data_IF_135903523790
#
_entry.id   IF_135903523790
#
_cell.length_a   1.000
_cell.length_b   1.000
_cell.length_c   1.000
_cell.angle_alpha   90.00
_cell.angle_beta   90.00
_cell.angle_gamma   90.00
#
_symmetry.space_group_name_H-M   'P 1'
#
loop_
_entity.id
_entity.type
_entity.pdbx_description
1 polymer ?
#
# COMPACT_ATOMS: atom_id res chain seq x y z
N UNK A 1 -27.18 0.99 14.70
CA UNK A 1 -26.84 -0.40 14.66
C UNK A 1 -25.16 0.19 14.60
N UNK A 2 -24.61 -0.29 15.83
CA UNK A 2 -23.15 -0.44 15.39
C UNK A 2 -23.14 -1.91 14.64
N UNK A 3 -22.10 -1.88 13.48
CA UNK A 3 -21.50 -3.07 12.88
C UNK A 3 -20.05 -3.01 13.69
N UNK A 4 -20.07 -4.21 14.46
CA UNK A 4 -19.09 -4.69 14.95
C UNK A 4 -17.87 -5.38 14.31
N UNK A 5 -16.72 -4.55 13.18
CA UNK A 5 -15.90 -5.62 12.75
C UNK A 5 -15.31 -6.25 13.04
N UNK A 6 -15.67 -7.68 13.19
CA UNK A 6 -14.50 -8.37 13.80
C UNK A 6 -13.44 -8.32 12.72
N UNK A 7 -12.46 -7.99 12.36
CA UNK A 7 -10.96 -7.61 11.81
C UNK A 7 -10.76 -9.19 12.13
N UNK A 8 -11.05 -9.82 11.54
CA UNK A 8 -10.14 -11.33 10.34
C UNK A 8 -8.59 -10.82 10.29
N UNK A 9 -7.68 -11.32 11.11
CA UNK A 9 -6.59 -10.90 10.90
C UNK A 9 -5.47 -11.97 9.93
N UNK A 10 -6.50 -12.28 8.68
CA UNK A 10 -6.29 -13.69 7.96
C UNK A 10 -6.25 -12.77 6.33
N UNK A 11 -6.75 -11.64 5.99
CA UNK A 11 -6.76 -11.32 4.84
C UNK A 11 -5.07 -10.83 4.63
N UNK A 12 -4.99 -11.18 3.82
CA UNK A 12 -3.44 -10.92 3.01
C UNK A 12 -2.94 -9.58 2.78
N UNK A 13 -2.63 -9.03 3.42
CA UNK A 13 -2.22 -7.46 3.42
C UNK A 13 -1.58 -7.19 1.93
N UNK A 14 -1.24 -8.40 1.57
CA UNK A 14 -0.67 -8.15 -0.34
C UNK A 14 -1.00 -9.39 -0.99
N UNK A 15 -1.80 -8.71 -2.33
CA UNK A 15 -2.14 -9.67 -2.95
C UNK A 15 -1.28 -9.61 -4.39
N UNK A 16 0.55 -9.45 -4.37
CA UNK A 16 1.19 -9.44 -5.15
C UNK A 16 2.54 -9.28 -5.42
N UNK A 17 3.22 -10.05 -5.27
CA UNK A 17 4.78 -10.07 -4.63
C UNK A 17 5.32 -9.16 -5.77
N UNK A 18 5.15 -8.55 -7.25
CA UNK A 18 5.70 -8.02 -7.97
C UNK A 18 5.22 -6.28 -7.28
N UNK A 19 4.47 -6.09 -6.71
CA UNK A 19 4.03 -4.48 -6.55
C UNK A 19 5.00 -4.87 -5.12
N UNK A 20 5.05 -5.44 -4.02
CA UNK A 20 5.37 -5.62 -2.88
C UNK A 20 6.86 -5.55 -3.07
N UNK A 21 7.80 -6.35 -4.07
CA UNK A 21 9.13 -6.28 -4.63
C UNK A 21 9.40 -4.59 -4.56
N UNK A 22 8.55 -3.98 -5.41
CA UNK A 22 8.58 -2.74 -5.90
C UNK A 22 8.69 -1.75 -4.72
N UNK A 23 8.07 -1.49 -3.88
CA UNK A 23 7.63 -1.07 -2.49
C UNK A 23 8.38 -1.42 -1.79
N UNK A 24 9.13 -2.56 -1.06
CA UNK A 24 10.23 -2.83 -0.23
C UNK A 24 11.52 -2.18 -0.78
N UNK A 25 11.65 -1.93 -2.11
CA UNK A 25 12.96 -1.14 -2.69
C UNK A 25 12.77 0.25 -2.87
N UNK A 26 11.52 1.03 -3.04
CA UNK A 26 11.23 2.23 -2.90
C UNK A 26 10.61 2.94 -1.44
N UNK A 27 10.65 2.32 -0.68
CA UNK A 27 10.45 2.92 0.91
C UNK A 27 11.48 3.34 1.75
N UNK A 28 11.58 4.20 2.23
CA UNK A 28 12.72 5.43 2.49
C UNK A 28 12.42 5.63 3.96
N UNK A 29 12.87 7.05 4.45
CA UNK A 29 12.32 7.40 5.72
C UNK A 29 11.39 8.52 5.69
N UNK A 30 11.31 9.00 4.59
CA UNK A 30 10.01 10.50 3.75
C UNK A 30 9.10 9.43 3.56
N UNK A 31 8.00 9.46 4.27
CA UNK A 31 6.64 8.59 3.68
C UNK A 31 6.00 9.63 2.47
N UNK A 32 6.87 10.90 2.29
CA UNK A 32 6.64 11.59 1.20
C UNK A 32 6.85 11.22 -0.48
N UNK A 33 8.02 10.96 -0.07
CA UNK A 33 9.14 10.64 -1.10
C UNK A 33 8.39 8.95 -1.21
N UNK A 34 8.31 8.18 -0.80
CA UNK A 34 8.20 6.25 -0.49
C UNK A 34 6.79 7.00 -1.47
N UNK A 35 5.53 7.38 -0.84
CA UNK A 35 4.20 6.81 -1.90
C UNK A 35 4.46 8.04 -3.25
N UNK A 36 5.83 8.81 -3.32
CA UNK A 36 5.69 9.26 -5.13
C UNK A 36 6.30 8.04 -5.36
N UNK A 37 7.88 7.65 -5.14
CA UNK A 37 8.62 6.90 -5.69
C UNK A 37 7.65 5.51 -5.86
N UNK A 38 6.94 5.13 -5.23
CA UNK A 38 6.28 3.53 -5.79
C UNK A 38 5.61 3.84 -6.23
N UNK A 39 4.31 4.85 -6.59
CA UNK A 39 3.28 5.58 -7.46
C UNK A 39 4.18 5.44 -8.44
N UNK A 40 5.48 5.79 -9.06
CA UNK A 40 6.30 5.95 -10.47
C UNK A 40 6.81 4.91 -10.99
N UNK A 41 7.12 3.71 -9.67
CA UNK A 41 7.71 2.63 -10.28
C UNK A 41 6.62 1.85 -10.66
N UNK A 42 5.13 1.76 -10.04
CA UNK A 42 3.93 0.76 -9.86
C UNK A 42 3.26 0.96 -11.27
N UNK A 43 3.04 2.32 -12.02
CA UNK A 43 2.83 3.02 -12.63
C UNK A 43 3.30 2.58 -14.50
N UNK A 44 4.80 2.60 -13.88
CA UNK A 44 5.85 2.20 -15.11
C UNK A 44 5.68 0.84 -15.24
N UNK A 45 6.01 -0.35 -14.16
CA UNK A 45 6.13 -1.47 -14.47
C UNK A 45 4.83 -2.37 -14.43
N UNK A 46 3.91 -1.77 -13.81
CA UNK A 46 2.70 -3.06 -13.75
C UNK A 46 1.81 -2.14 -14.57
N UNK A 47 1.48 -0.90 -14.65
CA UNK A 47 0.46 -0.27 -15.83
C UNK A 47 -0.96 -0.01 -15.42
N UNK A 48 -1.38 0.55 -15.55
CA UNK A 48 -2.83 1.54 -14.43
C UNK A 48 -2.29 3.18 -13.61
N UNK A 49 -3.38 3.14 -13.34
CA UNK A 49 -3.09 4.02 -12.06
C UNK A 49 -3.33 4.24 -10.83
N UNK A 50 -2.00 4.44 -10.18
CA UNK A 50 -1.66 3.97 -8.60
C UNK A 50 -2.20 4.98 -7.90
N UNK A 51 -2.60 4.82 -6.54
CA UNK A 51 -2.57 5.18 -5.17
C UNK A 51 -1.50 4.41 -4.02
N UNK A 52 -0.78 5.37 -3.50
CA UNK A 52 -0.29 5.53 -2.46
C UNK A 52 -0.23 6.20 -1.36
N UNK A 53 -0.76 5.33 -0.25
CA UNK A 53 -0.38 6.11 1.03
C UNK A 53 0.97 5.51 2.07
N UNK A 54 1.22 6.40 2.45
CA UNK A 54 2.54 5.94 3.26
C UNK A 54 2.33 6.83 4.68
N UNK A 55 2.63 6.43 5.76
CA UNK A 55 3.30 7.15 7.13
C UNK A 55 3.82 6.25 7.99
N UNK A 56 4.34 7.35 9.11
CA UNK A 56 4.59 6.85 10.09
C UNK A 56 3.71 6.37 11.44
N UNK A 57 3.05 6.76 11.63
CA UNK A 57 1.94 6.78 11.91
C UNK A 57 0.71 5.67 11.52
N UNK A 58 -0.18 5.41 12.57
CA UNK A 58 -1.62 4.50 12.25
C UNK A 58 -1.91 5.19 11.51
N UNK A 59 -3.03 4.67 10.66
CA UNK A 59 -4.77 5.93 9.88
C UNK A 59 -5.59 4.75 9.57
N UNK A 60 -6.98 4.58 9.73
CA UNK A 60 -7.73 3.57 9.04
C UNK A 60 -8.15 4.11 7.86
N UNK A 61 -8.50 3.38 6.87
CA UNK A 61 -9.05 3.84 5.63
C UNK A 61 -9.60 2.45 5.01
N UNK A 62 -11.00 2.75 3.98
CA UNK A 62 -11.64 1.86 3.21
C UNK A 62 -11.11 1.76 2.10
N UNK A 63 -10.75 0.91 0.89
CA UNK A 63 -10.78 1.22 -0.70
C UNK A 63 -11.25 -0.74 -0.98
N UNK A 64 -12.13 -0.06 -2.17
CA UNK A 64 -12.19 -1.66 -2.88
C UNK A 64 -11.33 -1.41 -4.37
N UNK A 65 -10.22 -2.62 -4.52
CA UNK A 65 -9.47 -2.46 -5.35
C UNK A 65 -9.26 -3.98 -5.74
N UNK A 66 -8.92 -4.15 -7.05
CA UNK A 66 -8.34 -6.08 -7.05
C UNK A 66 -6.56 -5.65 -6.95
N UNK A 67 -5.85 -5.07 -7.02
CA UNK A 67 -4.38 -5.26 -6.77
C UNK A 67 -4.23 -3.60 -5.54
N UNK A 68 -3.44 -4.63 -4.56
CA UNK A 68 -3.18 -3.96 -3.33
C UNK A 68 -1.91 -4.69 -2.79
N UNK A 69 -1.10 -3.56 -1.80
CA UNK A 69 -0.07 -4.07 -0.84
C UNK A 69 0.18 -3.32 0.26
N UNK A 70 -0.23 -4.03 1.24
CA UNK A 70 0.79 -3.36 2.23
C UNK A 70 2.23 -3.47 2.56
N UNK A 71 3.05 -2.63 2.71
CA UNK A 71 4.60 -3.25 3.54
C UNK A 71 5.16 -2.23 4.53
N UNK A 72 5.65 -2.57 5.25
CA UNK A 72 6.54 -2.14 6.35
C UNK A 72 8.20 -2.01 6.07
N UNK A 73 8.82 -1.02 5.84
CA UNK A 73 10.14 -1.18 5.99
C UNK A 73 10.30 -0.20 7.13
N UNK A 74 11.01 -0.34 8.31
CA UNK A 74 11.88 0.22 9.29
C UNK A 74 9.94 0.94 10.14
N UNK A 75 10.13 2.18 10.11
CA UNK A 75 9.08 2.76 10.49
C UNK A 75 8.14 3.48 9.47
N UNK A 76 8.46 3.16 8.04
CA UNK A 76 7.10 3.95 7.65
C UNK A 76 6.87 2.82 6.82
N UNK A 77 5.31 2.60 6.74
CA UNK A 77 4.14 1.90 6.25
C UNK A 77 3.68 2.07 5.08
N UNK A 78 3.84 1.89 4.04
CA UNK A 78 3.54 2.15 2.78
C UNK A 78 1.95 0.96 2.71
N UNK A 79 0.82 1.54 1.69
CA UNK A 79 -0.27 0.92 1.65
C UNK A 79 -0.29 1.69 -0.08
N UNK A 80 -0.44 0.74 -1.24
CA UNK A 80 -0.55 0.78 -2.41
C UNK A 80 -1.55 0.28 -2.95
N UNK A 81 -2.31 0.57 -4.01
CA UNK A 81 -3.21 -0.07 -4.82
C UNK A 81 -3.61 0.62 -6.06
N UNK A 82 -4.29 -0.18 -7.10
CA UNK A 82 -4.04 1.03 -8.47
C UNK A 82 -6.13 0.80 -8.42
N UNK A 83 -6.19 1.82 -9.32
CA UNK A 83 -7.78 2.50 -9.55
C UNK A 83 -7.88 1.52 -10.99
N UNK A 84 -9.54 1.11 -10.96
CA UNK A 84 -10.18 0.90 -11.69
C UNK A 84 -11.36 1.55 -12.61
#
# INVERSE_FOLDING_TARGET
MRYNIHINNNTPKCNSETLKNYMERNINESPSESKRAIQRVAEARIGGTFSVICSKENFSYLVVTRLYCEVQVNNVTCFAFIHE
#
